data_IF_489647245673
#
_entry.id   IF_489647245673
#
_cell.length_a   1.000
_cell.length_b   1.000
_cell.length_c   1.000
_cell.angle_alpha   90.00
_cell.angle_beta   90.00
_cell.angle_gamma   90.00
#
_symmetry.space_group_name_H-M   'P 1'
#
loop_
_entity.id
_entity.type
_entity.pdbx_description
1 polymer ?
#
# COMPACT_ATOMS: atom_id res chain seq x y z
N UNK A 1 -6.68 -9.57 -23.87
CA UNK A 1 -7.13 -9.27 -22.06
C UNK A 1 -8.25 -9.95 -21.73
N UNK A 2 -9.68 -9.88 -22.90
CA UNK A 2 -11.05 -9.79 -22.20
C UNK A 2 -11.54 -10.87 -21.61
N UNK A 3 -11.11 -12.43 -22.23
CA UNK A 3 -10.85 -13.59 -22.02
C UNK A 3 -10.35 -14.29 -20.65
N UNK A 4 -8.52 -13.71 -20.48
CA UNK A 4 -8.52 -13.71 -19.62
C UNK A 4 -8.70 -12.72 -18.37
N UNK A 5 -9.67 -11.66 -18.33
CA UNK A 5 -9.86 -10.86 -16.96
C UNK A 5 -11.06 -11.88 -16.91
N UNK A 6 -11.78 -12.36 -17.46
CA UNK A 6 -13.06 -13.46 -17.50
C UNK A 6 -13.19 -14.40 -16.36
N UNK A 7 -11.30 -15.50 -17.20
CA UNK A 7 -11.12 -17.21 -16.18
C UNK A 7 -10.85 -16.42 -14.69
N UNK A 8 -9.74 -15.70 -14.64
CA UNK A 8 -9.58 -15.57 -13.56
C UNK A 8 -10.56 -14.97 -12.41
N UNK A 9 -11.29 -13.78 -12.92
CA UNK A 9 -13.05 -13.48 -12.18
C UNK A 9 -13.62 -14.62 -12.26
N UNK A 10 -13.83 -15.55 -12.72
CA UNK A 10 -14.97 -16.80 -12.38
C UNK A 10 -14.05 -17.68 -11.34
N UNK A 11 -13.02 -17.95 -11.97
CA UNK A 11 -11.79 -18.51 -10.85
C UNK A 11 -11.59 -18.36 -9.32
N UNK A 12 -11.67 -16.66 -9.10
CA UNK A 12 -11.94 -16.15 -8.16
C UNK A 12 -13.70 -16.36 -7.36
N UNK A 13 -14.41 -15.97 -8.13
CA UNK A 13 -15.72 -15.85 -7.51
C UNK A 13 -16.49 -17.57 -7.23
N UNK A 14 -15.44 -18.40 -7.99
CA UNK A 14 -15.74 -19.90 -7.54
C UNK A 14 -15.64 -20.09 -6.09
N UNK A 15 -14.32 -19.56 -5.90
CA UNK A 15 -13.45 -19.46 -4.21
C UNK A 15 -13.53 -18.45 -3.25
N UNK A 16 -14.38 -17.66 -3.40
CA UNK A 16 -14.47 -16.64 -2.92
C UNK A 16 -15.46 -16.03 -2.45
N UNK A 17 -16.56 -16.21 -1.40
CA UNK A 17 -17.93 -16.04 -1.46
C UNK A 17 -18.16 -14.32 -1.14
N UNK A 18 -19.16 -13.81 -2.21
CA UNK A 18 -19.54 -11.90 -1.55
C UNK A 18 -19.81 -12.15 -0.36
N UNK A 19 -20.46 -12.81 0.15
CA UNK A 19 -20.84 -12.70 1.55
C UNK A 19 -19.64 -12.56 2.75
N UNK A 20 -18.86 -12.75 2.70
CA UNK A 20 -17.52 -13.27 3.69
C UNK A 20 -16.80 -12.20 3.23
N UNK A 21 -16.65 -11.69 1.93
CA UNK A 21 -16.25 -10.68 1.60
C UNK A 21 -16.37 -9.20 2.35
N UNK A 22 -17.96 -8.49 1.92
CA UNK A 22 -18.93 -8.20 2.22
C UNK A 22 -18.85 -8.02 4.04
N UNK A 23 -19.12 -9.30 4.69
CA UNK A 23 -19.69 -9.33 5.63
C UNK A 23 -18.36 -8.78 6.88
N UNK A 24 -17.21 -8.93 6.40
CA UNK A 24 -16.16 -8.36 7.04
C UNK A 24 -16.11 -6.93 7.37
N UNK A 25 -16.79 -5.70 6.45
CA UNK A 25 -16.78 -4.66 6.99
C UNK A 25 -18.38 -4.19 7.14
N UNK A 26 -19.38 -4.94 6.45
CA UNK A 26 -21.05 -4.99 6.64
C UNK A 26 -21.80 -5.36 7.51
N UNK A 27 -22.53 -5.10 8.44
CA UNK A 27 -23.68 -6.25 8.89
C UNK A 27 -24.29 -6.57 7.70
N UNK A 28 -24.02 -7.62 7.44
CA UNK A 28 -25.63 -8.23 6.75
C UNK A 28 -26.47 -9.30 7.31
N UNK A 29 -27.41 -9.06 7.52
CA UNK A 29 -28.66 -9.58 7.70
C UNK A 29 -29.50 -10.85 6.72
N UNK A 30 -30.23 -11.51 7.07
CA UNK A 30 -30.47 -12.56 6.09
C UNK A 30 -31.74 -12.35 5.38
N UNK A 31 -32.25 -12.21 4.01
CA UNK A 31 -33.71 -11.49 4.21
C UNK A 31 -34.56 -12.86 2.72
N UNK A 32 -35.33 -13.38 3.24
CA UNK A 32 -35.44 -14.57 2.22
C UNK A 32 -34.01 -15.09 1.43
N UNK A 33 -33.78 -14.82 0.19
CA UNK A 33 -32.60 -15.43 -0.25
C UNK A 33 -31.52 -14.56 -0.14
N UNK A 34 -31.37 -13.20 -0.42
CA UNK A 34 -30.66 -12.38 0.03
C UNK A 34 -29.87 -11.68 1.39
N UNK A 35 -29.31 -11.02 1.54
CA UNK A 35 -28.41 -10.17 2.43
C UNK A 35 -28.55 -8.87 2.41
N UNK A 36 -29.41 -8.33 3.41
CA UNK A 36 -29.48 -6.90 3.39
C UNK A 36 -28.76 -6.24 4.72
N UNK A 37 -28.15 -4.87 4.73
CA UNK A 37 -26.98 -4.39 5.17
C UNK A 37 -27.15 -2.59 5.36
N UNK A 38 -26.82 -1.76 5.28
CA UNK A 38 -26.25 -0.39 5.67
C UNK A 38 -25.16 -0.72 4.51
N UNK A 39 -25.46 0.58 3.47
CA UNK A 39 -24.34 1.09 2.36
C UNK A 39 -23.51 1.51 2.86
N UNK A 40 -22.45 0.71 2.14
CA UNK A 40 -20.71 1.00 2.81
C UNK A 40 -20.20 2.32 1.45
N UNK A 41 -21.05 2.87 0.84
CA UNK A 41 -20.75 3.61 -0.14
C UNK A 41 -21.35 5.03 0.25
N UNK A 42 -22.28 5.13 0.49
CA UNK A 42 -22.88 6.47 1.14
C UNK A 42 -23.50 6.71 2.30
N UNK A 43 -23.63 7.01 3.09
CA UNK A 43 -24.51 7.55 4.41
C UNK A 43 -26.02 7.15 4.32
N UNK A 44 -26.70 6.29 5.03
CA UNK A 44 -28.35 6.11 5.11
C UNK A 44 -28.55 5.51 6.30
N UNK A 45 -29.83 5.93 6.85
CA UNK A 45 -30.22 5.02 8.31
C UNK A 45 -31.30 3.80 8.05
N UNK A 46 -31.60 3.61 6.62
CA UNK A 46 -32.20 2.69 6.41
C UNK A 46 -31.41 1.52 5.58
N UNK A 47 -31.23 0.73 5.46
CA UNK A 47 -30.74 -0.50 5.12
C UNK A 47 -31.55 -0.42 3.61
N UNK A 48 -29.96 -0.47 2.68
CA UNK A 48 -30.80 -0.02 0.96
C UNK A 48 -29.94 -0.90 0.05
N UNK A 49 -28.69 -2.03 0.65
CA UNK A 49 -27.53 -2.81 0.51
C UNK A 49 -27.49 -4.47 0.34
N UNK A 50 -28.27 -4.65 -0.82
CA UNK A 50 -28.91 -6.21 -1.06
C UNK A 50 -27.63 -6.79 -1.75
N UNK A 51 -27.67 -7.82 -1.47
CA UNK A 51 -26.42 -8.66 -2.18
C UNK A 51 -26.85 -10.43 -1.96
N UNK A 52 -26.93 -10.75 -3.38
CA UNK A 52 -27.10 -11.86 -3.43
C UNK A 52 -25.89 -13.09 -3.47
N UNK A 53 -25.85 -14.03 -2.26
CA UNK A 53 -25.13 -15.06 -2.45
C UNK A 53 -25.15 -15.59 -3.72
N UNK A 54 -26.03 -16.05 -4.35
CA UNK A 54 -26.03 -17.02 -5.55
C UNK A 54 -25.95 -16.35 -6.45
N UNK A 55 -26.07 -15.08 -7.05
CA UNK A 55 -25.60 -14.29 -8.06
C UNK A 55 -24.34 -13.82 -7.74
N UNK A 56 -23.54 -13.63 -6.63
CA UNK A 56 -22.15 -13.33 -6.49
C UNK A 56 -22.30 -11.87 -6.66
N UNK A 57 -23.22 -11.08 -6.62
CA UNK A 57 -23.17 -9.70 -6.92
C UNK A 57 -24.07 -8.94 -5.69
N UNK A 58 -23.55 -7.66 -5.75
CA UNK A 58 -24.68 -6.63 -4.73
C UNK A 58 -25.24 -5.84 -5.67
N UNK A 59 -26.18 -5.15 -5.03
CA UNK A 59 -27.36 -3.84 -5.44
C UNK A 59 -27.34 -2.94 -4.53
N UNK A 60 -27.16 -1.94 -4.29
CA UNK A 60 -27.46 -0.67 -3.72
C UNK A 60 -28.92 -0.19 -4.23
N UNK A 61 -30.52 0.05 -3.43
CA UNK A 61 -31.12 0.86 -3.89
C UNK A 61 -31.36 2.02 -3.50
N UNK A 62 -30.52 2.19 -2.62
CA UNK A 62 -30.31 4.19 -2.41
C UNK A 62 -29.45 5.07 -3.45
N UNK A 63 -28.24 4.49 -3.61
CA UNK A 63 -27.50 5.04 -4.28
C UNK A 63 -27.13 4.57 -5.89
N UNK A 64 -27.61 3.29 -6.00
CA UNK A 64 -27.75 2.87 -7.43
C UNK A 64 -26.31 1.81 -7.13
N UNK A 65 -25.48 2.26 -6.77
CA UNK A 65 -24.01 1.60 -6.71
C UNK A 65 -24.25 -0.09 -6.91
N UNK A 66 -23.50 -1.01 -7.36
CA UNK A 66 -23.67 -2.30 -8.01
C UNK A 66 -22.40 -2.74 -8.25
N UNK A 67 -22.18 -4.53 -8.24
CA UNK A 67 -21.61 -4.73 -8.72
C UNK A 67 -21.10 -6.56 -8.09
N UNK A 68 -19.52 -6.84 -8.67
CA UNK A 68 -19.59 -8.13 -7.86
C UNK A 68 -18.50 -8.08 -7.00
N UNK A 69 -17.78 -8.42 -5.77
CA UNK A 69 -16.77 -8.69 -4.93
C UNK A 69 -15.91 -7.96 -5.68
N UNK A 70 -14.89 -7.84 -6.65
CA UNK A 70 -14.00 -6.89 -7.00
C UNK A 70 -14.38 -5.17 -7.26
N UNK A 71 -15.80 -5.30 -7.67
CA UNK A 71 -16.62 -3.53 -7.71
C UNK A 71 -16.71 -3.25 -6.30
N UNK A 72 -16.95 -3.70 -5.21
CA UNK A 72 -17.12 -4.16 -3.96
C UNK A 72 -15.42 -3.49 -3.49
N UNK A 73 -14.21 -4.35 -3.56
CA UNK A 73 -13.20 -3.90 -3.39
C UNK A 73 -12.04 -3.03 -3.84
N UNK A 74 -12.65 -2.74 -5.16
CA UNK A 74 -12.04 -1.38 -5.48
C UNK A 74 -13.14 0.02 -5.31
N UNK A 75 -13.99 -0.90 -5.32
CA UNK A 75 -14.68 0.79 -4.31
C UNK A 75 -14.39 1.31 -2.88
N UNK A 76 -14.33 0.22 -1.97
CA UNK A 76 -13.89 0.24 -0.32
C UNK A 76 -12.62 0.29 0.05
N UNK A 77 -11.48 0.18 -1.07
CA UNK A 77 -10.71 0.53 -1.25
C UNK A 77 -9.56 1.11 -1.98
N UNK A 78 -10.47 1.87 -2.62
CA UNK A 78 -10.04 2.74 -3.67
C UNK A 78 -8.82 2.56 -4.76
N UNK A 79 -9.07 1.37 -5.36
CA UNK A 79 -7.53 0.46 -5.80
C UNK A 79 -8.17 0.01 -6.84
N UNK A 80 -7.26 -0.20 -8.07
CA UNK A 80 -7.63 -0.68 -10.01
C UNK A 80 -8.29 -1.98 -9.51
N UNK A 81 -8.44 -2.68 -10.75
CA UNK A 81 -9.01 -4.06 -10.42
C UNK A 81 -8.04 -5.13 -10.72
N UNK A 82 -6.80 -4.57 -10.83
CA UNK A 82 -5.66 -6.22 -10.98
C UNK A 82 -5.03 -5.85 -8.99
N UNK A 83 -4.98 -4.72 -8.45
CA UNK A 83 -5.04 -4.57 -7.13
C UNK A 83 -6.01 -5.37 -6.38
N UNK A 84 -7.47 -5.32 -7.05
CA UNK A 84 -8.53 -5.52 -6.17
C UNK A 84 -8.46 -7.22 -6.17
N UNK A 85 -8.04 -7.93 -7.39
CA UNK A 85 -7.77 -9.33 -7.78
C UNK A 85 -6.79 -9.95 -6.57
N UNK A 86 -5.73 -8.87 -6.72
CA UNK A 86 -4.11 -9.79 -6.04
C UNK A 86 -4.30 -9.43 -4.41
N UNK A 87 -5.38 -9.12 -4.28
CA UNK A 87 -6.25 -8.32 -2.51
C UNK A 87 -7.15 -9.38 -2.30
N UNK A 88 -8.07 -10.25 -3.37
CA UNK A 88 -8.56 -10.95 -2.52
C UNK A 88 -8.19 -12.59 -3.26
N UNK A 89 -6.69 -12.41 -4.09
CA UNK A 89 -6.40 -13.40 -3.95
C UNK A 89 -5.64 -13.97 -2.71
N UNK A 90 -4.78 -12.93 -2.30
CA UNK A 90 -4.12 -13.00 -0.92
C UNK A 90 -4.89 -13.71 -0.01
N UNK A 91 -5.57 -12.69 0.35
CA UNK A 91 -6.70 -12.68 1.26
C UNK A 91 -7.12 -14.21 1.58
N UNK A 92 -6.98 -15.16 0.57
CA UNK A 92 -7.90 -15.98 0.33
C UNK A 92 -6.99 -17.59 -0.22
N UNK A 93 -5.51 -17.18 -0.32
CA UNK A 93 -4.50 -17.86 -0.39
C UNK A 93 -4.76 -18.74 -1.70
N UNK A 94 -4.77 -17.95 -2.61
CA UNK A 94 -5.58 -18.34 -3.82
C UNK A 94 -4.27 -18.51 -5.14
N UNK A 95 -3.32 -19.11 -5.95
CA UNK A 95 -2.50 -18.99 -6.36
C UNK A 95 -3.01 -18.40 -7.70
N UNK A 96 -2.53 -17.38 -7.92
CA UNK A 96 -2.83 -16.68 -9.68
C UNK A 96 -2.22 -17.23 -10.49
N UNK A 97 -1.07 -17.58 -10.61
CA UNK A 97 0.08 -18.09 -11.60
C UNK A 97 -0.71 -18.76 -12.43
N UNK A 98 -1.88 -19.72 -12.60
CA UNK A 98 -2.34 -20.80 -13.68
C UNK A 98 -2.66 -19.44 -14.66
N UNK A 99 -3.45 -18.40 -14.23
CA UNK A 99 -4.18 -17.66 -15.21
C UNK A 99 -3.48 -16.81 -15.53
N UNK A 100 -2.42 -16.61 -15.27
CA UNK A 100 -1.03 -15.79 -15.73
C UNK A 100 -0.80 -16.31 -17.46
N UNK A 101 -1.54 -15.87 -18.77
CA UNK A 101 -1.21 -17.19 -20.20
C UNK A 101 0.09 -16.71 -20.74
N UNK A 102 -0.17 -15.38 -20.83
CA UNK A 102 1.30 -14.83 -21.10
C UNK A 102 2.20 -14.98 -20.73
N UNK A 103 3.58 -14.80 -21.08
CA UNK A 103 5.06 -14.66 -20.77
C UNK A 103 4.99 -12.84 -20.29
N UNK A 104 4.27 -12.08 -21.39
CA UNK A 104 3.99 -10.44 -20.64
C UNK A 104 3.51 -10.33 -19.59
N UNK A 105 2.09 -10.75 -19.16
CA UNK A 105 1.55 -11.36 -18.03
C UNK A 105 2.01 -11.59 -16.72
N UNK A 106 2.83 -12.51 -16.71
CA UNK A 106 4.10 -12.95 -16.07
C UNK A 106 5.07 -12.27 -15.11
N UNK A 107 5.40 -11.52 -16.56
CA UNK A 107 6.82 -10.73 -16.57
C UNK A 107 6.09 -9.45 -15.26
N UNK A 108 4.62 -9.07 -16.01
CA UNK A 108 4.70 -7.64 -15.45
C UNK A 108 4.12 -8.00 -14.08
N UNK A 109 3.28 -9.15 -13.51
CA UNK A 109 3.19 -9.53 -11.89
C UNK A 109 4.05 -9.54 -11.79
N UNK A 110 5.32 -10.27 -11.96
CA UNK A 110 6.78 -10.74 -11.45
C UNK A 110 7.45 -9.44 -10.83
N UNK A 111 7.53 -8.89 -11.87
CA UNK A 111 7.75 -7.22 -12.08
C UNK A 111 7.46 -6.07 -10.49
N UNK A 112 6.13 -6.32 -10.98
CA UNK A 112 5.37 -5.95 -10.07
C UNK A 112 5.61 -6.30 -8.44
N UNK A 113 5.38 -7.75 -8.03
CA UNK A 113 6.27 -8.38 -6.79
C UNK A 113 7.82 -7.66 -6.40
N UNK A 114 8.49 -8.14 -7.85
CA UNK A 114 10.02 -7.18 -7.17
C UNK A 114 9.80 -6.40 -6.83
N UNK A 115 9.30 -5.13 -7.38
CA UNK A 115 9.06 -3.58 -6.93
C UNK A 115 8.87 -3.87 -5.62
N UNK A 116 7.93 -4.82 -5.17
CA UNK A 116 7.49 -4.73 -3.54
C UNK A 116 8.99 -4.95 -2.72
N UNK A 117 9.98 -6.17 -3.04
CA UNK A 117 10.79 -6.54 -2.57
C UNK A 117 11.70 -5.82 -2.31
N UNK A 118 11.89 -4.78 -3.64
CA UNK A 118 13.08 -4.06 -3.63
C UNK A 118 12.71 -2.50 -2.78
N UNK A 119 11.57 -2.39 -2.22
CA UNK A 119 11.06 -1.33 -1.33
C UNK A 119 10.93 -2.00 -0.14
N UNK A 120 10.59 -3.44 0.48
CA UNK A 120 11.07 -4.25 1.41
C UNK A 120 12.63 -3.99 2.23
N UNK A 121 13.22 -4.23 1.07
CA UNK A 121 14.61 -4.31 0.68
C UNK A 121 15.57 -3.31 1.74
N UNK A 122 14.85 -1.92 0.84
CA UNK A 122 15.25 -0.55 0.88
C UNK A 122 14.80 -0.04 2.51
N UNK A 123 13.72 -0.31 3.27
CA UNK A 123 13.13 0.18 3.88
C UNK A 123 14.02 -0.90 5.07
N UNK A 124 14.65 -2.33 4.98
CA UNK A 124 15.35 -2.91 6.07
C UNK A 124 16.88 -2.28 5.73
N UNK A 125 17.10 -1.75 4.94
CA UNK A 125 18.89 -1.14 4.73
C UNK A 125 18.61 0.24 5.47
N UNK A 126 17.62 1.10 5.19
CA UNK A 126 17.40 2.47 6.15
C UNK A 126 17.23 2.42 7.31
N UNK A 127 16.33 1.12 7.63
CA UNK A 127 16.51 1.12 9.25
C UNK A 127 17.68 0.59 10.18
N UNK A 128 18.59 -0.35 9.14
CA UNK A 128 19.67 -0.75 9.58
C UNK A 128 20.64 0.86 10.13
N UNK A 129 20.16 1.45 8.95
CA UNK A 129 21.62 2.53 8.46
C UNK A 129 21.35 3.54 10.17
N UNK A 130 19.78 3.62 10.00
CA UNK A 130 19.91 4.65 11.18
C UNK A 130 20.45 3.89 12.88
N UNK A 131 20.20 2.56 13.14
CA UNK A 131 20.96 2.15 14.14
C UNK A 131 22.83 2.48 14.15
N UNK A 132 23.18 3.20 12.98
CA UNK A 132 24.48 3.47 12.78
C UNK A 132 24.48 4.80 12.94
N UNK A 133 23.88 5.75 12.70
CA UNK A 133 23.86 6.90 12.90
C UNK A 133 23.59 7.62 13.73
N UNK A 134 24.54 8.42 14.40
CA UNK A 134 24.69 9.30 15.92
C UNK A 134 23.84 10.34 15.74
N UNK A 135 24.00 11.38 14.30
CA UNK A 135 23.40 12.39 14.00
C UNK A 135 21.87 11.96 13.74
N UNK A 136 21.43 10.85 13.08
CA UNK A 136 19.89 10.97 13.18
C UNK A 136 19.55 10.13 14.28
N UNK A 137 19.61 9.61 15.17
CA UNK A 137 19.23 8.70 16.62
C UNK A 137 19.20 10.31 17.66
N UNK A 138 20.44 10.93 17.68
CA UNK A 138 20.28 12.54 18.29
C UNK A 138 19.31 13.52 17.70
N UNK A 139 18.77 13.58 16.26
CA UNK A 139 17.58 14.18 15.81
C UNK A 139 16.15 13.51 16.22
N UNK A 140 16.02 12.45 16.27
CA UNK A 140 14.85 11.67 16.78
C UNK A 140 14.96 12.14 18.52
N UNK A 141 16.11 11.88 19.31
CA UNK A 141 16.00 12.40 20.85
C UNK A 141 15.40 13.66 21.12
N UNK A 142 15.93 14.73 19.81
CA UNK A 142 15.85 16.10 20.21
C UNK A 142 14.25 16.30 19.81
N UNK A 143 13.75 15.11 19.06
CA UNK A 143 12.25 15.27 18.81
C UNK A 143 11.17 14.07 19.85
N UNK A 144 11.76 13.88 20.68
CA UNK A 144 11.32 13.37 22.13
C UNK A 144 10.41 11.73 21.45
N UNK A 145 11.28 11.35 19.99
CA UNK A 145 10.90 10.33 19.80
C UNK A 145 11.57 8.99 19.96
N UNK A 146 10.87 8.03 20.56
CA UNK A 146 11.48 6.83 21.62
C UNK A 146 12.27 5.88 20.08
N UNK A 147 12.74 5.34 20.65
CA UNK A 147 13.45 3.74 19.68
C UNK A 147 12.26 3.35 19.46
N UNK A 148 11.33 2.91 20.52
CA UNK A 148 10.13 2.13 20.05
C UNK A 148 9.71 2.39 19.30
N UNK A 149 9.11 3.86 19.41
CA UNK A 149 8.33 4.88 18.21
C UNK A 149 9.10 4.39 16.53
N UNK A 150 10.54 4.71 16.94
CA UNK A 150 11.30 4.72 15.54
C UNK A 150 11.24 3.23 15.16
N UNK A 151 11.08 1.96 16.01
CA UNK A 151 10.77 0.73 15.50
C UNK A 151 9.81 0.67 14.71
N UNK A 152 8.24 1.26 15.44
CA UNK A 152 7.40 0.60 15.33
C UNK A 152 6.75 1.51 14.16
N UNK A 153 7.32 2.64 13.42
CA UNK A 153 7.00 3.40 12.21
C UNK A 153 8.10 2.77 11.28
N UNK A 154 8.58 2.16 11.63
CA UNK A 154 10.02 1.59 10.95
C UNK A 154 10.69 2.77 10.28
N UNK A 155 11.23 3.70 10.75
CA UNK A 155 11.78 5.02 10.69
C UNK A 155 13.59 4.66 10.13
N UNK A 156 14.18 4.64 9.48
CA UNK A 156 15.03 4.97 8.51
C UNK A 156 16.19 6.15 8.66
N UNK A 157 17.62 6.14 8.14
CA UNK A 157 18.11 7.04 7.34
C UNK A 157 18.89 6.74 6.37
N UNK A 158 19.30 7.81 5.37
CA UNK A 158 19.31 7.74 3.95
C UNK A 158 20.50 8.80 4.45
N UNK A 159 22.02 7.45 4.36
CA UNK A 159 23.48 8.39 4.37
C UNK A 159 23.82 9.29 3.73
N UNK A 160 24.54 9.66 3.84
CA UNK A 160 24.99 11.04 2.78
C UNK A 160 25.79 10.20 1.78
N UNK A 161 26.13 10.57 0.08
CA UNK A 161 26.38 9.74 -0.78
C UNK A 161 25.85 9.16 -2.13
N UNK A 162 26.09 9.38 -3.20
CA UNK A 162 25.39 9.05 -4.18
C UNK A 162 24.92 7.81 -4.37
N UNK A 163 25.73 6.41 -3.78
CA UNK A 163 25.78 5.40 -4.54
C UNK A 163 25.31 4.40 -3.68
N UNK A 164 24.50 4.99 -2.52
CA UNK A 164 24.70 4.15 -1.05
C UNK A 164 23.54 2.84 -0.83
N UNK A 165 22.32 3.42 -1.85
CA UNK A 165 21.20 2.29 -2.14
C UNK A 165 21.71 1.61 -3.57
N UNK A 166 22.22 2.20 -4.73
CA UNK A 166 22.14 1.26 -5.81
C UNK A 166 23.32 0.67 -5.23
N UNK A 167 24.91 0.55 -4.80
CA UNK A 167 25.67 -0.67 -4.32
C UNK A 167 25.06 -1.39 -3.29
N UNK A 168 23.72 -1.14 -2.48
CA UNK A 168 23.63 -2.16 -1.33
C UNK A 168 22.24 -3.47 -2.31
N UNK A 169 21.81 -2.96 -2.86
CA UNK A 169 20.89 -3.27 -4.01
C UNK A 169 21.07 -4.18 -4.91
N UNK A 170 22.42 -3.38 -5.60
CA UNK A 170 23.07 -4.38 -7.23
C UNK A 170 23.59 -5.45 -6.27
N UNK A 171 24.05 -5.67 -4.96
CA UNK A 171 24.29 -6.66 -3.86
C UNK A 171 23.35 -7.16 -3.34
N UNK A 172 22.10 -7.27 -3.62
CA UNK A 172 21.05 -7.99 -2.96
C UNK A 172 19.82 -8.45 -4.50
N UNK A 173 20.90 -8.20 -5.60
CA UNK A 173 20.42 -8.89 -6.81
C UNK A 173 18.97 -8.21 -7.15
N UNK A 174 18.95 -6.61 -6.86
CA UNK A 174 18.37 -6.03 -7.89
C UNK A 174 18.82 -5.23 -8.79
N UNK A 175 18.49 -5.31 -10.16
CA UNK A 175 18.49 -3.96 -11.23
C UNK A 175 18.56 -2.48 -10.95
N UNK A 176 18.89 -1.53 -11.19
CA UNK A 176 18.98 -0.29 -11.24
C UNK A 176 18.01 -0.02 -11.93
N UNK A 177 17.02 -0.59 -12.79
CA UNK A 177 15.68 -0.21 -13.64
C UNK A 177 14.67 -0.56 -12.65
N UNK A 178 14.75 -1.70 -11.79
CA UNK A 178 13.79 -1.35 -10.29
C UNK A 178 13.78 -0.38 -9.55
N UNK A 179 15.06 0.00 -9.19
CA UNK A 179 15.41 0.82 -8.35
C UNK A 179 14.79 2.16 -8.97
N UNK A 180 14.76 2.34 -9.86
CA UNK A 180 14.30 4.11 -10.69
C UNK A 180 13.04 3.67 -10.85
N UNK A 181 12.18 2.64 -11.04
CA UNK A 181 11.11 2.26 -10.99
C UNK A 181 10.34 2.50 -10.12
N UNK A 182 10.96 2.18 -8.78
CA UNK A 182 10.82 2.25 -7.06
C UNK A 182 11.10 3.94 -6.91
N UNK A 183 11.30 4.75 -7.64
CA UNK A 183 11.98 6.01 -7.37
C UNK A 183 12.63 6.39 -6.38
N UNK A 184 14.02 5.14 -5.95
CA UNK A 184 14.71 4.96 -5.43
C UNK A 184 15.91 5.75 -5.33
N UNK A 185 16.28 6.06 -6.70
CA UNK A 185 17.38 6.77 -7.63
C UNK A 185 17.15 7.73 -8.61
N UNK A 186 17.38 8.58 -9.45
CA UNK A 186 17.59 9.41 -10.36
C UNK A 186 18.78 9.12 -11.25
N UNK A 187 18.23 9.65 -12.84
CA UNK A 187 19.15 9.59 -13.86
C UNK A 187 19.32 10.66 -14.07
N UNK A 188 21.01 11.03 -14.49
CA UNK A 188 21.16 13.19 -14.55
C UNK A 188 21.24 12.97 -16.37
N UNK A 189 21.09 13.95 -16.58
CA UNK A 189 21.42 13.96 -18.51
C UNK A 189 22.44 13.44 -18.82
N UNK A 190 23.50 12.92 -18.35
CA UNK A 190 24.62 12.33 -18.43
C UNK A 190 24.97 10.69 -18.46
N UNK A 191 23.53 9.91 -18.28
CA UNK A 191 23.15 8.94 -17.56
C UNK A 191 23.49 7.97 -16.60
N UNK A 192 24.34 9.12 -15.53
CA UNK A 192 24.87 8.49 -14.55
C UNK A 192 23.38 8.15 -13.54
N UNK A 193 23.32 7.06 -12.52
CA UNK A 193 22.20 7.31 -11.76
C UNK A 193 22.94 7.60 -10.37
N UNK A 194 22.00 7.79 -9.55
CA UNK A 194 22.22 8.41 -8.09
C UNK A 194 21.10 8.15 -7.18
N UNK A 195 21.41 7.80 -6.10
CA UNK A 195 20.65 7.77 -5.08
C UNK A 195 19.59 9.13 -4.71
N UNK A 196 18.55 9.03 -4.59
CA UNK A 196 17.90 10.16 -4.18
C UNK A 196 17.72 10.76 -3.20
N UNK A 197 17.72 10.04 -2.30
CA UNK A 197 17.32 10.00 -0.80
C UNK A 197 19.04 10.49 -0.19
N UNK A 198 19.57 11.50 0.48
CA UNK A 198 21.14 11.81 0.99
C UNK A 198 21.07 12.10 2.34
N UNK A 199 21.42 12.22 3.41
CA UNK A 199 21.36 12.41 4.56
C UNK A 199 20.18 12.80 5.23
N UNK A 200 19.25 12.14 4.90
CA UNK A 200 17.46 11.94 5.45
C UNK A 200 17.41 11.41 6.37
N UNK A 201 16.55 11.63 7.24
CA UNK A 201 15.69 10.81 8.11
C UNK A 201 14.93 10.06 7.04
N UNK A 202 14.39 8.68 7.29
CA UNK A 202 13.25 8.39 6.04
C UNK A 202 12.09 7.50 7.00
N UNK A 203 10.82 8.03 6.61
CA UNK A 203 10.04 7.16 6.95
C UNK A 203 9.04 6.79 5.20
N UNK A 204 9.40 5.38 6.04
CA UNK A 204 8.05 4.50 4.86
C UNK A 204 6.89 4.91 5.30
N UNK A 205 6.56 4.88 3.74
CA UNK A 205 4.76 4.81 3.53
C UNK A 205 4.81 3.69 3.20
N UNK A 206 3.79 3.18 3.87
CA UNK A 206 3.23 2.03 3.33
C UNK A 206 1.48 2.06 3.14
N UNK A 207 0.98 1.15 2.46
CA UNK A 207 -0.53 1.05 1.61
C UNK A 207 -1.25 0.31 2.67
N UNK A 208 -2.95 -0.14 2.37
CA UNK A 208 -3.47 -0.32 3.19
C UNK A 208 -3.04 -1.64 3.39
N UNK A 209 -2.64 -2.63 2.88
CA UNK A 209 -1.65 -3.98 3.50
C UNK A 209 -0.48 -3.76 4.30
N UNK A 210 -0.17 -2.65 4.63
CA UNK A 210 1.45 -2.59 5.62
C UNK A 210 2.48 -2.95 4.75
N UNK A 211 2.66 -2.96 3.34
CA UNK A 211 3.63 -3.35 2.24
C UNK A 211 4.57 -1.99 2.38
N UNK A 212 5.59 -1.62 1.99
CA UNK A 212 6.07 -0.69 1.58
C UNK A 212 5.85 -0.30 0.61
N UNK A 213 5.76 0.80 0.02
CA UNK A 213 5.47 1.87 -0.89
C UNK A 213 5.76 2.82 -1.75
N UNK A 214 6.30 3.83 -0.91
CA UNK A 214 7.40 4.85 -0.59
C UNK A 214 8.13 5.34 0.72
N UNK A 215 8.77 6.47 0.31
CA UNK A 215 9.33 6.88 1.29
C UNK A 215 8.82 8.20 1.17
N UNK A 216 9.29 9.08 2.50
CA UNK A 216 9.29 10.71 2.88
C UNK A 216 10.76 10.31 3.84
N UNK A 217 11.55 11.52 2.92
CA UNK A 217 13.01 11.59 3.55
C UNK A 217 12.58 13.29 4.13
N UNK A 218 13.16 13.81 5.41
CA UNK A 218 13.65 14.68 6.24
C UNK A 218 14.69 15.03 6.07
N UNK A 219 15.43 16.10 5.47
CA UNK A 219 17.08 16.91 6.11
C UNK A 219 17.30 16.71 7.64
N UNK A 220 18.39 16.52 8.04
CA UNK A 220 18.86 16.30 9.53
C UNK A 220 19.40 17.56 9.62
N UNK A 221 20.08 18.57 8.94
CA UNK A 221 20.33 20.06 8.89
C UNK A 221 19.57 20.91 8.19
N UNK A 222 20.43 21.65 7.14
CA UNK A 222 19.46 23.16 7.31
C UNK A 222 19.82 23.20 5.25
N UNK A 223 19.86 22.00 5.06
CA UNK A 223 19.44 21.50 3.48
C UNK A 223 18.03 21.79 2.97
N UNK A 224 17.64 21.60 1.75
CA UNK A 224 16.97 22.10 1.26
C UNK A 224 16.28 21.14 0.33
N UNK A 225 15.19 20.51 -0.51
CA UNK A 225 14.29 20.78 0.54
C UNK A 225 13.28 20.02 1.74
N UNK A 226 13.04 20.91 2.70
CA UNK A 226 13.06 20.02 4.39
C UNK A 226 12.41 18.29 4.47
N UNK A 227 11.63 18.46 3.07
CA UNK A 227 11.05 17.36 3.04
C UNK A 227 10.70 17.15 1.61
N UNK A 228 11.44 15.72 1.35
CA UNK A 228 11.88 14.72 -0.64
C UNK A 228 10.43 13.93 0.00
N UNK A 229 9.53 13.62 -1.24
CA UNK A 229 8.80 12.79 -1.13
C UNK A 229 9.12 11.58 -2.31
N UNK A 230 9.58 10.00 -2.03
CA UNK A 230 9.42 9.55 -3.93
C UNK A 230 7.71 10.02 -4.58
N UNK A 231 8.46 10.08 -6.01
CA UNK A 231 7.46 10.55 -7.42
C UNK A 231 6.28 9.46 -7.45
N UNK A 232 5.05 8.97 -8.41
CA UNK A 232 4.53 8.93 -8.58
C UNK A 232 5.36 7.29 -9.01
N UNK A 233 4.73 5.96 -8.72
CA UNK A 233 5.20 4.99 -9.37
C UNK A 233 4.20 4.28 -9.52
N UNK A 234 4.07 2.52 -10.05
CA UNK A 234 3.36 1.77 -10.09
C UNK A 234 2.96 1.08 -9.32
N UNK A 235 3.40 1.77 -7.53
CA UNK A 235 2.91 0.75 -6.93
C UNK A 235 2.19 1.45 -6.19
N UNK A 236 2.61 2.40 -5.96
CA UNK A 236 2.30 3.98 -5.39
C UNK A 236 2.11 5.36 -5.60
N UNK A 237 0.54 5.43 -5.27
CA UNK A 237 -0.34 6.40 -5.99
C UNK A 237 -0.65 7.30 -4.71
N UNK A 238 -0.42 8.92 -4.31
CA UNK A 238 0.14 9.22 -3.18
C UNK A 238 -1.45 9.84 -3.17
N UNK A 239 -2.46 9.68 -4.37
CA UNK A 239 -3.72 10.42 -3.81
C UNK A 239 -4.39 8.83 -2.89
N UNK A 240 -3.81 7.63 -2.90
CA UNK A 240 -4.40 6.73 -2.51
C UNK A 240 -3.65 5.74 -1.48
N UNK A 241 -3.17 6.71 -0.68
CA UNK A 241 -2.13 6.59 0.41
C UNK A 241 -2.81 7.47 1.39
N UNK A 242 -2.59 7.35 2.92
CA UNK A 242 -2.73 8.28 4.08
C UNK A 242 -1.30 7.36 5.35
N UNK A 243 -0.23 7.80 5.12
CA UNK A 243 0.61 8.09 5.75
C UNK A 243 -0.01 7.34 7.73
N UNK A 244 0.09 5.99 8.22
CA UNK A 244 0.10 5.62 9.27
C UNK A 244 -1.19 4.58 9.56
N UNK A 245 -2.26 5.01 8.23
CA UNK A 245 -3.33 4.17 8.36
C UNK A 245 -3.60 2.53 8.38
N UNK A 246 -2.26 2.16 8.20
CA UNK A 246 -2.14 0.51 7.92
C UNK A 246 -1.68 0.61 9.73
N UNK A 247 -1.22 1.39 10.40
CA UNK A 247 -1.54 1.00 12.08
C UNK A 247 -2.68 1.51 12.70
N UNK A 248 -3.20 2.72 12.29
CA UNK A 248 -4.73 3.14 12.74
C UNK A 248 -5.71 2.14 12.36
N UNK A 249 -5.69 1.23 10.88
CA UNK A 249 -7.20 0.66 10.99
C UNK A 249 -7.76 0.02 11.78
N UNK A 250 -7.22 -0.74 12.62
CA UNK A 250 -7.73 -1.80 13.61
C UNK A 250 -8.58 -0.89 14.69
N UNK A 251 -7.85 0.41 15.03
CA UNK A 251 -8.52 1.46 16.02
C UNK A 251 -9.56 2.07 15.51
N UNK A 252 -9.56 2.26 14.21
CA UNK A 252 -10.75 3.22 13.65
C UNK A 252 -12.08 2.22 13.64
N UNK A 253 -12.25 1.19 13.53
CA UNK A 253 -13.17 0.23 13.38
C UNK A 253 -13.81 0.26 15.18
N UNK A 254 -13.22 0.22 15.73
CA UNK A 254 -13.55 0.33 17.24
C UNK A 254 -13.70 1.61 18.03
N UNK A 255 -13.27 2.75 17.72
CA UNK A 255 -13.47 4.10 17.96
C UNK A 255 -14.11 5.05 17.25
N UNK A 256 -14.47 4.45 15.77
CA UNK A 256 -15.56 4.88 15.08
C UNK A 256 -15.25 6.55 15.08
N UNK A 257 -13.91 6.98 15.07
CA UNK A 257 -13.04 8.19 14.86
C UNK A 257 -12.15 8.08 14.27
N UNK A 258 -11.59 9.14 13.64
CA UNK A 258 -10.06 9.18 12.94
C UNK A 258 -9.58 11.18 13.38
N UNK A 259 -8.62 11.07 13.54
CA UNK A 259 -7.84 12.10 13.65
C UNK A 259 -6.45 12.11 12.22
N UNK A 260 -6.94 13.74 11.43
CA UNK A 260 -6.21 13.75 10.63
C UNK A 260 -5.40 14.93 10.64
N UNK A 261 -3.73 14.65 10.64
CA UNK A 261 -2.94 15.80 10.66
C UNK A 261 -2.05 15.99 9.24
N UNK A 262 -1.33 17.03 9.12
CA UNK A 262 -0.77 17.46 7.87
C UNK A 262 0.76 16.64 7.56
N UNK A 263 1.32 15.99 8.74
CA UNK A 263 2.66 15.85 8.53
C UNK A 263 3.12 14.41 9.14
N UNK A 264 3.66 13.31 8.62
CA UNK A 264 4.54 12.15 8.84
C UNK A 264 5.02 12.70 10.82
N UNK A 265 5.72 13.58 11.06
CA UNK A 265 5.83 13.85 12.46
C UNK A 265 4.81 14.08 13.51
N UNK A 266 3.60 14.85 12.81
CA UNK A 266 2.28 15.00 13.47
C UNK A 266 1.93 13.55 13.75
N UNK A 267 1.85 12.68 12.87
CA UNK A 267 1.32 10.87 13.04
C UNK A 267 1.83 10.67 14.16
N UNK A 268 3.34 10.45 13.89
CA UNK A 268 4.18 9.40 14.69
C UNK A 268 4.03 10.02 16.24
N UNK A 269 3.89 11.59 16.54
CA UNK A 269 3.75 11.94 18.25
C UNK A 269 2.33 11.44 18.64
N UNK A 270 1.40 11.71 17.85
CA UNK A 270 0.20 10.98 18.44
C UNK A 270 -0.11 9.30 18.61
#
# INVERSE_FOLDING_TARGET
MAKYKREVTEYIKDRVDIIDVIGSSVSLKKTGRNYKGLCPFHSEKTPSFVVSQERQFYHCFGCGKSGSIFNYVMETENVDFLDALESLAERYGIDLTPFIESDQGRQKYDNRQRLYDVMQSAARYYFKQLGGSQVARQYLQGRQLSDATARHFGLGYAPDGWQNIIEFAERAGFTRRELLDCGLILKNEQSRYYDRFRNRLMFPIFDRRGRVVAFGGRVLDDGLPKYLNSPETTIFHKSNVLYGLNFAKKRINKEKSVILVEGYMDVIAL
#
